data_IF_762752857072
#
_entry.id   IF_762752857072
#
_cell.length_a   1.000
_cell.length_b   1.000
_cell.length_c   1.000
_cell.angle_alpha   90.00
_cell.angle_beta   90.00
_cell.angle_gamma   90.00
#
_symmetry.space_group_name_H-M   'P 1'
#
loop_
_entity.id
_entity.type
_entity.pdbx_description
1 polymer ?
#
# COMPACT_ATOMS: atom_id res chain seq x y z
N UNK A 1 50.33 18.84 -3.99
CA UNK A 1 49.29 18.20 -2.49
C UNK A 1 48.16 18.75 -2.87
N UNK A 2 47.70 20.19 -3.98
CA UNK A 2 46.39 20.87 -3.76
C UNK A 2 45.63 20.08 -4.82
N UNK A 3 45.69 19.16 -5.59
CA UNK A 3 44.44 18.49 -6.66
C UNK A 3 43.66 17.61 -6.29
N UNK A 4 43.90 16.81 -5.11
CA UNK A 4 43.45 15.78 -4.61
C UNK A 4 41.91 16.31 -3.96
N UNK A 5 42.02 17.39 -3.19
CA UNK A 5 40.96 18.08 -2.17
C UNK A 5 39.91 18.57 -3.18
N UNK A 6 40.40 19.36 -4.18
CA UNK A 6 39.85 19.97 -5.53
C UNK A 6 39.10 18.69 -6.31
N UNK A 7 39.40 17.83 -6.89
CA UNK A 7 38.76 16.80 -7.20
C UNK A 7 37.50 16.23 -6.50
N UNK A 8 37.70 15.91 -5.29
CA UNK A 8 36.71 15.80 -4.13
C UNK A 8 35.27 16.49 -3.84
N UNK A 9 35.57 18.59 -4.12
CA UNK A 9 34.43 18.78 -3.94
C UNK A 9 33.80 18.91 -5.59
N UNK A 10 34.80 19.00 -6.23
CA UNK A 10 33.34 18.57 -7.35
C UNK A 10 32.71 17.35 -7.83
N UNK A 11 33.46 16.20 -6.78
CA UNK A 11 32.52 15.17 -6.90
C UNK A 11 31.23 15.07 -6.36
N UNK A 12 31.51 15.84 -5.03
CA UNK A 12 30.27 16.27 -4.34
C UNK A 12 29.41 16.92 -4.64
N UNK A 13 28.98 17.51 -5.85
CA UNK A 13 28.35 18.91 -6.11
C UNK A 13 27.93 18.03 -7.29
N UNK A 14 28.26 17.16 -7.90
CA UNK A 14 27.37 16.19 -8.72
C UNK A 14 26.29 15.06 -8.57
N UNK A 15 25.93 15.51 -6.94
CA UNK A 15 23.97 14.70 -6.77
C UNK A 15 23.07 14.76 -8.19
N UNK A 16 23.38 14.03 -9.34
CA UNK A 16 22.66 14.16 -10.36
C UNK A 16 20.94 14.68 -10.37
N UNK A 17 20.95 15.61 -11.01
CA UNK A 17 19.48 15.90 -10.95
C UNK A 17 17.96 15.03 -10.75
N UNK A 18 18.77 14.28 -11.47
CA UNK A 18 17.91 12.49 -11.75
C UNK A 18 17.58 11.65 -10.23
N UNK A 19 18.72 11.72 -9.74
CA UNK A 19 18.74 11.09 -8.29
C UNK A 19 17.63 11.72 -7.44
N UNK A 20 17.77 13.36 -7.65
CA UNK A 20 17.03 14.01 -6.87
C UNK A 20 15.60 13.78 -7.16
N UNK A 21 15.30 14.08 -8.24
CA UNK A 21 13.77 13.99 -8.66
C UNK A 21 13.36 12.41 -8.44
N UNK A 22 13.80 11.62 -8.82
CA UNK A 22 13.56 9.97 -8.39
C UNK A 22 13.76 9.42 -6.92
N UNK A 23 14.46 10.59 -5.66
CA UNK A 23 14.37 10.55 -4.53
C UNK A 23 12.52 11.14 -4.18
N UNK A 24 12.60 12.19 -4.81
CA UNK A 24 11.71 13.05 -4.39
C UNK A 24 10.04 12.22 -4.97
N UNK A 25 10.23 11.42 -6.06
CA UNK A 25 9.13 10.84 -6.47
C UNK A 25 9.08 9.61 -5.01
N UNK A 26 9.78 8.85 -5.47
CA UNK A 26 9.81 7.74 -4.33
C UNK A 26 9.09 8.22 -3.29
N UNK A 27 9.46 9.16 -2.07
CA UNK A 27 8.97 9.95 -0.80
C UNK A 27 7.41 10.44 -1.26
N UNK A 28 6.86 10.77 -2.28
CA UNK A 28 5.58 11.10 -2.83
C UNK A 28 4.82 10.25 -3.12
N UNK A 29 5.28 9.09 -3.49
CA UNK A 29 4.80 7.67 -3.50
C UNK A 29 4.27 6.83 -2.09
N UNK A 30 5.32 7.03 -1.53
CA UNK A 30 5.07 6.29 -0.15
C UNK A 30 4.36 7.39 0.89
N UNK A 31 4.21 8.70 0.54
CA UNK A 31 3.22 9.60 1.57
C UNK A 31 1.69 9.17 0.84
N UNK A 32 1.77 8.92 -0.60
CA UNK A 32 0.01 8.40 -0.89
C UNK A 32 -0.35 7.35 -0.29
N UNK A 33 0.76 6.51 -0.32
CA UNK A 33 0.67 4.86 0.10
C UNK A 33 0.14 5.06 1.74
N UNK A 34 0.44 5.83 2.30
CA UNK A 34 0.51 6.37 3.76
C UNK A 34 -0.93 6.68 3.95
N UNK A 35 -1.37 7.88 2.86
CA UNK A 35 -2.54 8.67 3.21
C UNK A 35 -3.54 7.58 2.79
N UNK A 36 -3.93 6.74 1.66
CA UNK A 36 -5.17 6.11 1.17
C UNK A 36 -4.94 5.22 2.42
N UNK A 37 -3.92 4.54 2.88
CA UNK A 37 -3.84 3.29 3.76
C UNK A 37 -4.15 4.07 5.38
N UNK A 38 -3.95 5.14 5.53
CA UNK A 38 -4.80 5.44 6.60
C UNK A 38 -6.55 5.82 6.66
N UNK A 39 -6.75 6.09 5.41
CA UNK A 39 -7.90 6.16 4.99
C UNK A 39 -8.60 4.79 5.27
N UNK A 40 -8.06 3.80 5.01
CA UNK A 40 -8.46 2.72 5.03
C UNK A 40 -8.91 1.84 6.84
N UNK A 41 -7.63 2.62 7.15
CA UNK A 41 -7.32 2.37 8.81
C UNK A 41 -8.65 3.04 9.76
N UNK A 42 -9.03 4.47 8.97
CA UNK A 42 -9.94 4.92 9.84
C UNK A 42 -11.37 4.82 9.50
N UNK A 43 -11.47 4.36 8.57
CA UNK A 43 -12.96 3.62 8.16
C UNK A 43 -13.18 2.35 9.21
N UNK A 44 -12.24 1.27 9.04
CA UNK A 44 -11.91 0.36 9.93
C UNK A 44 -12.02 0.56 11.06
N UNK A 45 -11.63 1.65 11.98
CA UNK A 45 -11.84 2.04 13.06
C UNK A 45 -13.23 2.47 13.64
N UNK A 46 -13.91 3.34 12.61
CA UNK A 46 -15.26 4.31 12.70
C UNK A 46 -15.68 3.19 12.55
N UNK A 47 -15.92 1.93 11.82
CA UNK A 47 -17.05 0.30 12.02
C UNK A 47 -16.81 0.29 13.37
N UNK A 48 -15.42 -0.38 13.95
CA UNK A 48 -15.15 -1.14 15.11
C UNK A 48 -15.57 -0.54 15.93
N UNK A 49 -16.44 1.11 16.10
CA UNK A 49 -16.83 1.74 17.18
C UNK A 49 -18.16 1.96 16.99
N UNK A 50 -18.51 1.17 15.80
CA UNK A 50 -20.30 0.86 15.62
C UNK A 50 -20.97 1.67 14.59
N UNK A 51 -19.93 2.40 13.94
CA UNK A 51 -20.48 3.03 12.76
C UNK A 51 -20.90 2.58 11.73
N UNK A 52 -21.80 3.11 10.80
CA UNK A 52 -22.41 2.24 9.91
C UNK A 52 -22.23 2.88 8.48
N UNK A 53 -21.84 4.34 8.24
CA UNK A 53 -21.64 4.64 7.15
C UNK A 53 -20.84 3.71 5.87
N UNK A 54 -21.18 3.64 4.86
CA UNK A 54 -20.45 3.01 3.69
C UNK A 54 -20.54 1.18 3.92
N UNK A 55 -20.59 0.60 5.18
CA UNK A 55 -20.56 -0.15 5.74
C UNK A 55 -21.30 -1.61 4.34
N UNK A 56 -22.71 -1.13 4.20
CA UNK A 56 -23.18 -2.11 3.69
C UNK A 56 -22.23 -1.93 1.63
N UNK A 57 -21.42 -1.00 1.74
CA UNK A 57 -20.73 -0.87 0.71
C UNK A 57 -19.45 -2.34 0.59
N UNK A 58 -19.03 -3.27 1.60
CA UNK A 58 -18.35 -4.02 2.49
C UNK A 58 -19.31 -5.26 2.07
N UNK A 59 -20.26 -5.30 1.84
CA UNK A 59 -21.05 -6.22 2.16
C UNK A 59 -22.29 -6.64 3.25
N UNK A 60 -23.58 -7.34 2.75
CA UNK A 60 -24.17 -7.75 3.38
C UNK A 60 -24.24 -8.67 4.89
N UNK A 61 -22.64 -9.48 4.32
CA UNK A 61 -22.35 -10.25 5.52
C UNK A 61 -21.45 -9.84 6.64
N UNK A 62 -20.76 -8.33 6.14
CA UNK A 62 -20.48 -7.43 7.34
C UNK A 62 -21.40 -7.04 7.82
N UNK A 63 -22.46 -6.27 7.32
CA UNK A 63 -23.26 -5.62 8.53
C UNK A 63 -24.24 -6.43 9.37
N UNK A 64 -24.65 -7.65 8.86
CA UNK A 64 -25.25 -8.57 9.10
C UNK A 64 -24.47 -9.43 10.85
N UNK A 65 -22.93 -9.34 10.41
CA UNK A 65 -22.34 -9.65 11.51
C UNK A 65 -22.05 -8.43 13.15
N UNK A 66 -22.09 -7.38 12.31
CA UNK A 66 -22.08 -6.39 12.54
C UNK A 66 -22.80 -6.02 14.02
N UNK A 67 -24.27 -6.53 13.14
CA UNK A 67 -25.64 -5.92 13.71
C UNK A 67 -25.67 -7.67 14.84
N UNK A 68 -25.50 -9.11 14.91
CA UNK A 68 -25.24 -10.06 15.65
C UNK A 68 -24.43 -9.88 16.23
N UNK A 69 -23.84 -9.33 16.31
CA UNK A 69 -21.99 -9.81 17.17
C UNK A 69 -21.66 -8.31 17.16
N UNK A 70 -21.47 -7.35 17.63
CA UNK A 70 -20.81 -6.13 17.48
C UNK A 70 -20.14 -5.78 18.73
N UNK A 71 -19.74 -6.69 19.59
CA UNK A 71 -18.35 -6.68 20.37
C UNK A 71 -17.02 -7.18 19.32
N UNK A 72 -17.91 -8.86 19.00
CA UNK A 72 -16.66 -9.71 17.95
C UNK A 72 -16.25 -8.79 17.25
N UNK A 73 -17.09 -8.44 15.92
CA UNK A 73 -16.96 -7.36 14.92
C UNK A 73 -15.89 -6.30 15.50
N UNK A 74 -16.22 -5.23 16.36
CA UNK A 74 -15.74 -3.86 16.87
C UNK A 74 -14.13 -4.66 17.13
N UNK A 75 -13.45 -5.69 17.91
CA UNK A 75 -12.45 -6.05 17.96
C UNK A 75 -11.89 -6.54 16.71
N UNK A 76 -12.64 -6.85 15.55
CA UNK A 76 -12.00 -7.64 14.50
C UNK A 76 -11.76 -6.62 13.73
N UNK A 77 -12.49 -5.56 13.74
CA UNK A 77 -12.28 -4.49 12.71
C UNK A 77 -11.43 -3.27 13.15
N UNK A 78 -11.55 -3.86 14.63
CA UNK A 78 -10.04 -2.68 15.22
C UNK A 78 -8.54 -3.20 15.35
N UNK A 79 -8.68 -4.73 15.00
CA UNK A 79 -7.54 -5.22 14.86
C UNK A 79 -7.01 -5.06 13.58
N UNK A 80 -8.16 -5.12 12.06
CA UNK A 80 -8.22 -4.85 10.98
C UNK A 80 -7.80 -3.31 11.19
N UNK A 81 -7.87 -2.11 11.44
CA UNK A 81 -7.59 -1.11 11.50
C UNK A 81 -6.31 -1.31 11.99
N UNK A 82 -5.78 -1.58 13.34
CA UNK A 82 -4.74 -1.37 13.53
C UNK A 82 -3.60 -1.94 12.47
N UNK A 83 -3.78 -3.23 12.00
CA UNK A 83 -2.63 -3.51 10.87
C UNK A 83 -2.76 -2.78 9.44
N UNK A 84 -3.94 -2.40 9.29
CA UNK A 84 -3.94 -1.21 8.10
C UNK A 84 -2.89 -0.17 8.56
N UNK A 85 -3.30 0.58 9.12
CA UNK A 85 -2.27 1.69 10.24
C UNK A 85 -0.53 1.47 10.01
N UNK A 86 -0.46 0.32 10.95
CA UNK A 86 0.78 -0.32 10.78
C UNK A 86 0.98 -0.47 9.45
N UNK A 87 0.52 -1.19 8.78
CA UNK A 87 0.99 -1.10 7.34
C UNK A 87 1.17 0.01 6.44
N UNK A 88 0.44 1.05 6.27
CA UNK A 88 0.26 2.39 6.04
C UNK A 88 1.55 3.24 6.62
N UNK A 89 1.69 3.30 7.81
CA UNK A 89 2.90 4.19 8.76
C UNK A 89 4.43 3.80 8.39
N UNK A 90 4.37 1.69 8.54
CA UNK A 90 6.22 1.67 8.81
C UNK A 90 6.71 1.68 7.23
N UNK A 91 6.02 1.80 6.37
CA UNK A 91 6.81 2.05 4.94
C UNK A 91 7.17 3.84 5.52
N UNK A 92 6.94 4.63 5.83
CA UNK A 92 7.31 5.70 5.97
C UNK A 92 8.27 6.23 6.91
N UNK A 93 8.84 5.24 8.01
CA UNK A 93 9.42 4.83 8.91
C UNK A 93 10.70 4.68 8.49
N UNK A 94 10.32 3.69 7.12
CA UNK A 94 11.62 2.90 7.08
C UNK A 94 12.06 3.96 5.55
N UNK A 95 11.40 4.52 4.86
CA UNK A 95 11.66 5.56 4.28
C UNK A 95 12.86 6.64 4.55
N UNK A 96 12.04 7.10 5.92
CA UNK A 96 12.71 7.96 6.82
C UNK A 96 13.82 7.57 7.57
N UNK A 97 14.28 6.19 7.40
CA UNK A 97 15.51 5.29 8.08
C UNK A 97 15.15 5.40 9.65
N UNK A 98 14.05 5.34 10.30
CA UNK A 98 13.78 5.84 11.39
C UNK A 98 13.53 4.06 12.07
N UNK A 99 13.53 2.99 11.14
CA UNK A 99 13.01 1.44 11.60
C UNK A 99 14.12 0.63 11.87
N UNK A 100 14.44 -0.51 12.87
CA UNK A 100 15.07 -1.64 12.69
C UNK A 100 14.89 -2.40 11.35
N UNK A 101 16.00 -3.07 11.30
CA UNK A 101 15.90 -4.01 10.19
C UNK A 101 15.13 -3.96 8.99
N UNK A 102 15.55 -2.26 7.99
CA UNK A 102 14.87 -1.92 6.99
C UNK A 102 14.14 -3.16 5.90
N UNK A 103 15.42 -3.82 6.01
CA UNK A 103 15.27 -5.07 4.75
C UNK A 103 13.91 -5.90 4.50
N UNK A 104 13.66 -6.21 6.19
CA UNK A 104 12.79 -7.06 6.44
C UNK A 104 11.38 -6.55 6.23
N UNK A 105 11.43 -5.32 6.54
CA UNK A 105 10.05 -4.28 6.75
C UNK A 105 10.11 -3.79 4.62
N UNK A 106 10.66 -4.18 4.09
CA UNK A 106 11.01 -4.37 2.53
C UNK A 106 10.23 -4.93 2.16
N UNK A 107 10.76 -6.21 2.44
CA UNK A 107 10.25 -7.60 2.25
C UNK A 107 8.76 -8.08 2.18
N UNK A 108 8.49 -7.51 3.91
CA UNK A 108 6.87 -7.44 4.05
C UNK A 108 6.33 -6.29 3.10
N UNK A 109 6.46 -5.51 2.52
CA UNK A 109 5.62 -4.45 1.66
C UNK A 109 6.12 -4.90 0.47
N UNK A 110 6.82 -5.63 0.24
CA UNK A 110 6.57 -5.93 -1.22
C UNK A 110 5.89 -7.41 -1.16
N UNK A 111 5.31 -8.42 -0.01
CA UNK A 111 4.39 -9.19 -0.48
C UNK A 111 3.15 -8.40 0.18
N UNK A 112 3.00 -7.74 0.85
CA UNK A 112 1.76 -7.05 1.39
C UNK A 112 1.57 -6.08 0.08
N UNK A 113 2.06 -5.45 -0.30
CA UNK A 113 2.20 -3.84 -1.78
C UNK A 113 1.80 -5.26 -2.66
N UNK A 114 2.24 -5.94 -3.10
CA UNK A 114 1.94 -7.03 -4.36
C UNK A 114 0.84 -7.54 -4.22
N UNK A 115 0.08 -8.27 -2.91
CA UNK A 115 -1.46 -8.93 -2.40
C UNK A 115 -2.02 -7.65 -2.67
N UNK A 116 -1.92 -7.13 -2.00
CA UNK A 116 -3.30 -6.15 -2.26
C UNK A 116 -3.21 -5.53 -3.66
N UNK A 117 -2.45 -5.51 -4.67
CA UNK A 117 -2.40 -5.07 -5.80
C UNK A 117 -3.47 -6.04 -6.48
N UNK A 118 -2.95 -7.13 -6.22
CA UNK A 118 -3.81 -8.60 -7.06
C UNK A 118 -4.90 -8.72 -6.56
N UNK A 119 -5.07 -8.39 -5.15
CA UNK A 119 -6.38 -8.16 -4.82
C UNK A 119 -7.60 -7.56 -5.13
N UNK A 120 -7.06 -6.00 -5.04
CA UNK A 120 -8.16 -5.02 -5.61
C UNK A 120 -8.43 -5.13 -6.93
N UNK A 121 -7.11 -5.26 -7.80
CA UNK A 121 -7.41 -5.64 -9.17
C UNK A 121 -8.66 -6.66 -9.56
N UNK A 122 -8.50 -7.64 -8.84
CA UNK A 122 -9.19 -8.90 -9.35
C UNK A 122 -10.70 -8.71 -8.76
N UNK A 123 -10.82 -7.71 -7.66
CA UNK A 123 -12.06 -7.77 -7.28
C UNK A 123 -12.47 -6.88 -7.89
N UNK A 124 -12.07 -5.65 -8.26
CA UNK A 124 -12.66 -4.54 -9.33
C UNK A 124 -13.05 -4.99 -10.84
N UNK A 125 -12.51 -6.03 -11.51
CA UNK A 125 -12.43 -6.99 -12.50
C UNK A 125 -13.66 -7.40 -12.12
N UNK A 126 -13.93 -8.69 -11.02
CA UNK A 126 -15.38 -9.37 -10.83
C UNK A 126 -16.00 -8.69 -10.62
N UNK A 127 -16.22 -7.35 -9.79
CA UNK A 127 -17.62 -6.41 -9.15
C UNK A 127 -18.10 -5.67 -10.71
N UNK A 128 -16.99 -5.18 -11.27
CA UNK A 128 -17.32 -4.30 -12.58
C UNK A 128 -18.11 -5.38 -13.68
N UNK A 129 -17.69 -6.59 -13.78
CA UNK A 129 -18.06 -7.47 -14.59
C UNK A 129 -19.56 -8.35 -14.54
N UNK A 130 -19.85 -8.21 -12.99
CA UNK A 130 -20.97 -8.30 -12.13
C UNK A 130 -22.17 -7.49 -12.66
N UNK A 131 -21.65 -6.20 -12.62
CA UNK A 131 -22.27 -4.59 -12.79
C UNK A 131 -22.53 -4.62 -14.18
N UNK A 132 -21.68 -5.25 -14.85
CA UNK A 132 -21.86 -4.90 -16.58
C UNK A 132 -22.92 -6.17 -17.00
N UNK A 133 -23.18 -6.79 -16.09
CA UNK A 133 -24.15 -8.36 -16.74
C UNK A 133 -23.48 -9.00 -17.38
N UNK A 134 -22.32 -8.76 -17.57
CA UNK A 134 -21.36 -9.93 -18.38
C UNK A 134 -21.06 -11.13 -17.14
N UNK A 135 -20.97 -11.34 -15.40
CA UNK A 135 -21.09 -12.36 -15.08
C UNK A 135 -21.87 -12.08 -14.03
N UNK A 136 -23.05 -13.30 -14.30
CA UNK A 136 -24.25 -12.93 -13.51
C UNK A 136 -24.41 -14.25 -12.63
N UNK A 137 -24.05 -14.13 -11.51
CA UNK A 137 -24.14 -14.90 -9.97
C UNK A 137 -25.58 -15.72 -9.95
N UNK A 138 -25.57 -16.46 -9.84
CA UNK A 138 -26.60 -17.31 -9.17
C UNK A 138 -27.27 -16.97 -7.69
N UNK A 139 -28.24 -16.93 -7.43
CA UNK A 139 -28.67 -16.30 -6.74
C UNK A 139 -28.94 -14.86 -6.34
N UNK A 140 -28.36 -14.17 -6.90
CA UNK A 140 -28.60 -12.30 -7.27
C UNK A 140 -26.96 -12.14 -6.78
N UNK A 141 -26.98 -10.70 -6.11
CA UNK A 141 -26.12 -10.06 -5.64
C UNK A 141 -26.17 -8.88 -5.15
N UNK A 142 -25.46 -8.10 -3.91
CA UNK A 142 -25.29 -7.38 -3.56
C UNK A 142 -24.86 -6.15 -3.99
N UNK A 143 -26.05 -5.54 -4.65
CA UNK A 143 -25.87 -4.24 -5.41
C UNK A 143 -24.67 -3.20 -4.60
N UNK A 144 -24.57 -2.79 -3.84
CA UNK A 144 -23.95 -1.81 -3.17
C UNK A 144 -22.68 -2.39 -2.56
N UNK A 145 -22.38 -3.72 -2.20
CA UNK A 145 -21.23 -4.40 -2.45
C UNK A 145 -20.40 -4.03 -3.92
N UNK A 146 -21.13 -4.39 -4.93
CA UNK A 146 -20.66 -4.75 -6.08
C UNK A 146 -19.43 -3.15 -6.44
N UNK A 147 -20.76 -2.20 -6.04
CA UNK A 147 -20.21 -0.70 -6.31
C UNK A 147 -19.34 -0.50 -5.44
N UNK A 148 -19.01 -0.87 -4.01
CA UNK A 148 -18.13 -0.74 -3.31
C UNK A 148 -16.81 -0.98 -3.49
N UNK A 149 -16.80 -2.79 -4.05
CA UNK A 149 -15.53 -3.18 -4.46
C UNK A 149 -15.13 -2.38 -6.02
N UNK A 150 -16.04 -1.87 -6.69
CA UNK A 150 -15.55 -1.88 -8.33
C UNK A 150 -15.16 -0.13 -8.31
N UNK A 151 -15.75 0.88 -7.74
CA UNK A 151 -15.58 2.14 -7.50
C UNK A 151 -14.57 2.43 -6.35
N UNK A 152 -14.87 2.22 -5.06
CA UNK A 152 -14.35 2.69 -3.97
C UNK A 152 -13.10 2.27 -3.50
N UNK A 153 -13.51 0.96 -3.10
CA UNK A 153 -12.52 0.07 -1.89
C UNK A 153 -11.06 -0.43 -2.56
N UNK A 154 -11.95 -1.16 -3.81
CA UNK A 154 -10.66 -2.01 -4.43
C UNK A 154 -9.70 -1.18 -4.93
N UNK A 155 -10.43 -0.04 -5.67
CA UNK A 155 -9.71 0.73 -6.44
C UNK A 155 -8.39 2.07 -5.42
N UNK A 156 -9.02 1.98 -4.18
CA UNK A 156 -8.51 2.54 -3.26
C UNK A 156 -7.14 1.53 -2.53
N UNK A 157 -7.46 0.42 -2.65
CA UNK A 157 -6.21 -0.65 -2.63
C UNK A 157 -5.38 -0.81 -3.81
N UNK A 158 -6.09 -0.70 -4.57
CA UNK A 158 -4.82 -0.69 -5.75
C UNK A 158 -4.28 0.03 -6.03
N UNK A 159 -4.43 1.57 -5.86
CA UNK A 159 -3.40 2.72 -5.42
C UNK A 159 -2.57 2.86 -4.44
N UNK A 160 -3.08 2.10 -3.47
CA UNK A 160 -2.00 1.89 -2.21
C UNK A 160 -0.84 1.07 -2.59
N UNK A 161 -1.70 -0.30 -3.04
CA UNK A 161 -0.33 -1.46 -3.52
C UNK A 161 0.56 -1.01 -4.16
N UNK A 162 0.33 -0.01 -5.84
CA UNK A 162 1.19 0.39 -6.48
C UNK A 162 1.86 1.21 -6.00
N UNK A 163 1.18 2.29 -5.40
CA UNK A 163 2.33 3.69 -4.85
C UNK A 163 3.18 2.58 -3.47
N UNK A 164 3.10 2.04 -2.86
CA UNK A 164 3.90 1.21 -2.39
C UNK A 164 4.80 0.25 -2.95
N UNK A 165 4.46 -0.38 -3.90
CA UNK A 165 5.31 -1.13 -4.81
C UNK A 165 6.29 -0.31 -5.71
N UNK A 166 5.76 0.63 -6.37
CA UNK A 166 6.75 1.84 -7.17
C UNK A 166 7.44 2.67 -6.43
N UNK A 167 7.41 3.15 -4.60
CA UNK A 167 8.13 3.63 -4.20
C UNK A 167 9.14 2.08 -3.66
N UNK A 168 9.30 1.13 -3.21
CA UNK A 168 9.88 -0.04 -3.46
C UNK A 168 10.68 -0.16 -4.78
N UNK A 169 9.89 -0.02 -5.49
CA UNK A 169 10.88 0.05 -7.20
C UNK A 169 12.25 1.13 -7.13
N UNK A 170 11.72 2.09 -6.56
CA UNK A 170 12.59 3.49 -6.90
C UNK A 170 13.50 3.27 -6.38
N UNK A 171 13.36 3.32 -4.93
CA UNK A 171 14.65 3.07 -3.85
C UNK A 171 15.10 1.75 -3.82
N UNK A 172 14.99 0.88 -4.63
CA UNK A 172 15.79 -0.32 -4.61
C UNK A 172 17.23 -0.15 -4.71
N UNK A 173 18.19 -0.84 -3.99
CA UNK A 173 19.83 -0.80 -4.47
C UNK A 173 19.98 -1.43 -5.72
N UNK A 174 20.30 -0.47 -6.58
CA UNK A 174 20.98 -1.03 -8.21
C UNK A 174 22.26 -1.85 -7.60
N UNK A 175 22.32 -3.64 -7.91
CA UNK A 175 23.45 -4.08 -7.44
C UNK A 175 24.79 -3.68 -7.48
N UNK A 176 25.30 -3.44 -6.80
CA UNK A 176 26.76 -2.97 -6.97
C UNK A 176 27.24 -4.20 -7.64
N UNK A 177 27.64 -4.18 -9.26
CA UNK A 177 27.81 -5.07 -9.81
C UNK A 177 29.61 -5.93 -9.65
N UNK A 178 28.85 -7.05 -9.54
CA UNK A 178 30.67 -8.17 -8.59
C UNK A 178 31.36 -7.85 -9.59
N UNK A 179 32.59 -6.63 -9.96
CA UNK A 179 33.70 -6.20 -10.21
C UNK A 179 34.78 -6.61 -9.61
N UNK A 180 34.85 -7.94 -9.23
CA UNK A 180 36.26 -8.53 -8.68
C UNK A 180 36.94 -9.45 -9.97
N UNK A 181 37.27 -9.26 -11.46
CA UNK A 181 38.06 -9.77 -11.38
C UNK A 181 39.37 -9.17 -11.57
N UNK A 182 40.37 -10.05 -11.67
CA UNK A 182 42.11 -9.88 -11.18
C UNK A 182 42.34 -10.43 -9.67
N UNK A 183 43.59 -11.27 -9.15
CA UNK A 183 43.96 -12.43 -10.01
C UNK A 183 45.10 -13.34 -8.75
N UNK A 184 45.05 -14.13 -9.83
CA UNK A 184 46.26 -15.44 -9.21
C UNK A 184 46.72 -15.95 -10.39
#
# INVERSE_FOLDING_TARGET
>A
MGNVARSDRAARTARSPRAASTRRTARILVLIAAAIGVVHAAFSAYWALGGTWLLSTIGAIAVEFSRREPVESGLMLGAVALVKALAALIPVAVDAQRMPWPRAWRAISWVGGGGIVLYGLVNIVVSGAVLLRILVPEGGYDRDAMIGHALLWDPLFLVWGLALTGWLWLTRPVGKAVSSGSAS
#
